data_IF_889144572411
#
_entry.id   IF_889144572411
#
_cell.length_a   1.000
_cell.length_b   1.000
_cell.length_c   1.000
_cell.angle_alpha   90.00
_cell.angle_beta   90.00
_cell.angle_gamma   90.00
#
_symmetry.space_group_name_H-M   'P 1'
#
loop_
_entity.id
_entity.type
_entity.pdbx_description
1 polymer ?
#
# COMPACT_ATOMS: atom_id res chain seq x y z
N UNK A 1 -29.89 -52.63 2.22
CA UNK A 1 -28.45 -52.83 0.83
C UNK A 1 -28.55 -50.94 0.51
N UNK A 2 -29.54 -51.05 0.15
CA UNK A 2 -30.16 -48.98 -0.59
C UNK A 2 -29.57 -48.16 0.33
N UNK A 3 -29.87 -48.06 1.71
CA UNK A 3 -29.66 -47.18 2.81
C UNK A 3 -28.02 -47.03 2.42
N UNK A 4 -27.34 -47.78 2.52
CA UNK A 4 -25.62 -48.02 2.44
C UNK A 4 -25.09 -47.26 1.01
N UNK A 5 -25.64 -47.48 -0.18
CA UNK A 5 -25.84 -46.89 -1.47
C UNK A 5 -25.90 -45.60 -1.65
N UNK A 6 -27.07 -45.40 -1.11
CA UNK A 6 -27.14 -43.86 -0.69
C UNK A 6 -26.27 -43.02 0.09
N UNK A 7 -26.04 -43.45 1.41
CA UNK A 7 -25.18 -42.55 2.22
C UNK A 7 -23.95 -42.96 1.37
N UNK A 8 -23.36 -43.92 1.05
CA UNK A 8 -21.87 -43.96 0.28
C UNK A 8 -21.41 -42.68 -0.96
N UNK A 9 -22.73 -42.80 -2.06
CA UNK A 9 -22.51 -41.73 -3.09
C UNK A 9 -23.35 -40.23 -2.67
N UNK A 10 -24.11 -40.11 -1.63
CA UNK A 10 -24.00 -38.42 -0.87
C UNK A 10 -23.13 -38.09 0.07
N UNK A 11 -22.53 -38.68 0.78
CA UNK A 11 -21.91 -38.30 2.16
C UNK A 11 -19.98 -39.17 1.94
N UNK A 12 -20.35 -40.04 1.97
CA UNK A 12 -18.64 -40.64 1.79
C UNK A 12 -17.86 -40.44 0.25
N UNK A 13 -18.62 -40.28 -0.91
CA UNK A 13 -17.95 -40.20 -1.88
C UNK A 13 -17.48 -38.41 -2.18
N UNK A 14 -18.65 -37.46 -1.13
CA UNK A 14 -18.20 -36.10 -1.20
C UNK A 14 -17.22 -36.34 -0.64
N UNK A 15 -17.11 -36.69 0.59
CA UNK A 15 -16.17 -36.28 1.63
C UNK A 15 -14.78 -36.49 1.89
N UNK A 16 -14.40 -38.05 0.84
CA UNK A 16 -13.44 -38.30 0.50
C UNK A 16 -12.79 -37.33 -0.54
N UNK A 17 -13.38 -36.42 -1.73
CA UNK A 17 -12.90 -35.42 -2.59
C UNK A 17 -12.43 -34.31 -1.66
N UNK A 18 -13.26 -34.08 -0.90
CA UNK A 18 -12.72 -33.01 -0.18
C UNK A 18 -12.10 -32.88 0.67
N UNK A 19 -11.55 -34.51 1.32
CA UNK A 19 -10.24 -34.56 1.94
C UNK A 19 -9.26 -34.48 1.20
N UNK A 20 -9.25 -35.07 0.21
CA UNK A 20 -7.97 -35.06 -0.91
C UNK A 20 -7.64 -33.70 -1.67
N UNK A 21 -8.63 -32.89 -2.07
CA UNK A 21 -8.79 -31.46 -2.19
C UNK A 21 -7.56 -30.63 -1.04
N UNK A 22 -8.08 -31.12 -0.05
CA UNK A 22 -7.81 -30.06 0.90
C UNK A 22 -6.19 -30.81 1.73
N UNK A 23 -5.99 -31.56 1.41
CA UNK A 23 -4.50 -32.42 1.09
C UNK A 23 -3.79 -31.90 0.29
N UNK A 24 -3.94 -31.15 -1.38
CA UNK A 24 -3.25 -30.71 -2.11
C UNK A 24 -3.56 -29.32 -1.73
N UNK A 25 -4.32 -28.49 -0.75
CA UNK A 25 -4.03 -27.20 -0.22
C UNK A 25 -3.08 -27.03 0.38
N UNK A 26 -2.86 -28.33 1.39
CA UNK A 26 -1.90 -28.19 2.52
C UNK A 26 -0.19 -28.64 1.78
N UNK A 27 -0.74 -29.32 0.66
CA UNK A 27 0.98 -29.38 -0.43
C UNK A 27 1.25 -28.23 -0.67
N UNK A 28 0.72 -27.13 -1.04
CA UNK A 28 0.56 -25.80 -1.49
C UNK A 28 -0.23 -26.12 -3.30
N UNK A 29 -1.03 -27.04 -3.37
CA UNK A 29 -1.31 -26.77 -4.35
C UNK A 29 -2.65 -25.98 -4.96
N UNK A 30 -2.96 -24.56 -4.63
CA UNK A 30 -3.73 -23.51 -4.10
C UNK A 30 -4.38 -23.48 -5.29
N UNK A 31 -4.13 -23.55 -6.71
CA UNK A 31 -4.94 -23.95 -7.93
C UNK A 31 -5.56 -24.67 -8.10
N UNK A 32 -5.79 -26.05 -7.07
CA UNK A 32 -6.37 -26.96 -7.22
C UNK A 32 -8.15 -26.84 -7.02
N UNK A 33 -9.01 -27.50 -7.25
CA UNK A 33 -10.42 -27.02 -7.32
C UNK A 33 -11.30 -28.23 -6.95
N UNK A 34 -11.74 -28.27 -5.69
CA UNK A 34 -12.51 -29.44 -5.13
C UNK A 34 -13.80 -29.24 -6.11
N UNK A 35 -13.96 -30.74 -6.65
CA UNK A 35 -15.58 -30.75 -7.81
C UNK A 35 -16.69 -31.59 -6.71
N UNK A 36 -17.09 -31.30 -6.63
CA UNK A 36 -18.53 -31.61 -5.61
C UNK A 36 -19.49 -31.31 -5.86
N UNK A 37 -20.61 -31.27 -6.51
CA UNK A 37 -21.30 -30.31 -7.42
C UNK A 37 -22.66 -31.03 -6.42
N UNK A 38 -23.04 -31.10 -5.16
CA UNK A 38 -24.15 -31.23 -4.24
C UNK A 38 -24.79 -30.00 -3.97
N UNK A 39 -25.69 -29.77 -4.05
CA UNK A 39 -26.43 -28.87 -3.29
C UNK A 39 -26.50 -28.79 -1.63
N UNK A 40 -26.26 -29.27 -1.24
CA UNK A 40 -26.30 -29.69 0.18
C UNK A 40 -25.04 -29.17 1.55
N UNK A 41 -24.70 -29.45 2.53
CA UNK A 41 -23.45 -28.92 2.91
C UNK A 41 -22.11 -29.67 3.00
N UNK A 42 -21.86 -30.88 1.82
CA UNK A 42 -21.00 -30.74 1.35
C UNK A 42 -20.46 -29.93 0.29
N UNK A 43 -21.34 -29.91 -1.13
CA UNK A 43 -21.24 -28.23 -1.59
C UNK A 43 -20.21 -27.33 -1.05
N UNK A 44 -21.81 -26.90 0.05
CA UNK A 44 -21.31 -25.78 0.85
C UNK A 44 -19.77 -25.69 1.25
N UNK A 45 -19.59 -26.57 1.63
CA UNK A 45 -18.14 -27.03 2.65
C UNK A 45 -16.97 -26.67 1.26
N UNK A 46 -17.27 -27.55 0.17
CA UNK A 46 -16.32 -27.46 -1.19
C UNK A 46 -15.75 -26.33 -1.61
N UNK A 47 -17.52 -25.75 -1.64
CA UNK A 47 -17.21 -24.39 -2.30
C UNK A 47 -16.10 -23.31 -1.27
N UNK A 48 -16.79 -23.39 -0.08
CA UNK A 48 -16.07 -23.04 0.98
C UNK A 48 -14.32 -22.78 0.92
N UNK A 49 -13.71 -24.31 1.04
CA UNK A 49 -12.44 -24.94 0.87
C UNK A 49 -12.20 -24.12 -0.95
N UNK A 50 -12.52 -23.70 -1.30
CA UNK A 50 -12.35 -23.55 -3.00
C UNK A 50 -11.98 -21.88 -2.70
N UNK A 51 -13.00 -21.33 -2.21
CA UNK A 51 -12.78 -19.93 -2.25
C UNK A 51 -11.96 -19.54 -0.93
N UNK A 52 -11.41 -20.21 0.21
CA UNK A 52 -10.00 -19.55 1.09
C UNK A 52 -8.76 -20.13 0.06
N UNK A 53 -9.09 -21.32 -0.56
CA UNK A 53 -7.66 -21.83 -1.45
C UNK A 53 -7.08 -20.18 -2.19
N UNK A 54 -8.45 -20.11 -2.81
CA UNK A 54 -8.33 -19.01 -3.98
C UNK A 54 -7.90 -17.82 -3.02
N UNK A 55 -8.31 -17.33 -1.95
CA UNK A 55 -7.59 -15.94 -1.33
C UNK A 55 -6.13 -16.47 -0.54
N UNK A 56 -5.90 -17.49 -0.45
CA UNK A 56 -4.67 -18.08 0.17
C UNK A 56 -3.67 -18.08 -1.53
N UNK A 57 -3.93 -18.17 -2.39
CA UNK A 57 -3.27 -18.13 -3.88
C UNK A 57 -3.01 -16.64 -3.92
N UNK A 58 -4.00 -16.12 -3.83
CA UNK A 58 -4.30 -14.54 -3.91
C UNK A 58 -2.57 -13.77 -3.08
N UNK A 59 -2.73 -14.39 -1.63
CA UNK A 59 -1.34 -13.64 -1.15
C UNK A 59 -0.60 -14.42 -1.10
N UNK A 60 -0.17 -15.27 -1.50
CA UNK A 60 1.44 -15.82 -2.57
C UNK A 60 1.59 -15.12 -3.18
N UNK A 61 0.28 -14.79 -4.47
CA UNK A 61 0.64 -14.03 -5.58
C UNK A 61 0.98 -11.81 -4.81
N UNK A 62 0.49 -12.03 -4.04
CA UNK A 62 0.83 -10.46 -3.68
C UNK A 62 2.25 -10.69 -2.57
N UNK A 63 2.39 -11.71 -2.12
CA UNK A 63 3.86 -11.68 -1.69
C UNK A 63 4.91 -12.15 -2.61
N UNK A 64 4.71 -12.71 -3.21
CA UNK A 64 5.85 -12.81 -4.69
C UNK A 64 6.06 -11.45 -5.59
N UNK A 65 5.16 -10.42 -5.70
CA UNK A 65 5.28 -9.27 -6.15
C UNK A 65 5.62 -8.54 -5.43
N UNK A 66 5.30 -8.15 -4.10
CA UNK A 66 5.84 -7.43 -3.25
C UNK A 66 7.78 -7.73 -3.36
N UNK A 67 7.78 -9.20 -2.72
CA UNK A 67 9.55 -9.48 -3.00
C UNK A 67 10.14 -8.48 -3.95
N UNK A 68 9.65 -9.10 -4.93
CA UNK A 68 9.98 -8.82 -6.50
C UNK A 68 10.09 -6.73 -7.06
N UNK A 69 9.31 -6.41 -6.28
CA UNK A 69 9.11 -4.85 -6.40
C UNK A 69 10.03 -4.29 -5.22
N UNK A 70 10.06 -4.73 -4.23
CA UNK A 70 11.19 -4.60 -3.18
C UNK A 70 12.27 -4.69 -3.66
N UNK A 71 13.06 -6.03 -3.89
CA UNK A 71 14.03 -6.00 -4.92
C UNK A 71 14.57 -4.98 -5.43
N UNK A 72 13.87 -4.54 -7.01
CA UNK A 72 14.17 -3.97 -7.87
C UNK A 72 14.13 -2.80 -6.89
N UNK A 73 13.34 -2.48 -6.26
CA UNK A 73 13.28 -0.45 -5.88
C UNK A 73 14.66 -0.48 -5.03
N UNK A 74 15.21 -1.54 -4.02
CA UNK A 74 16.52 -1.69 -3.14
C UNK A 74 17.77 -1.48 -4.23
N UNK A 75 17.52 -2.14 -5.56
CA UNK A 75 18.73 -2.80 -6.54
C UNK A 75 19.10 -1.24 -7.28
N UNK A 76 18.02 -0.48 -7.69
CA UNK A 76 18.17 0.67 -8.65
C UNK A 76 19.42 1.83 -7.62
N UNK A 77 18.83 2.30 -6.50
CA UNK A 77 19.96 3.06 -5.83
C UNK A 77 21.13 2.54 -5.71
N UNK A 78 21.29 1.20 -5.31
CA UNK A 78 22.34 0.47 -4.71
C UNK A 78 23.25 0.13 -5.91
N UNK A 79 22.83 0.32 -7.12
CA UNK A 79 23.95 0.18 -8.44
C UNK A 79 24.32 1.67 -8.44
N UNK A 80 22.83 2.71 -8.54
CA UNK A 80 23.65 4.42 -8.88
C UNK A 80 24.79 4.67 -7.97
N UNK A 81 24.79 4.17 -6.49
CA UNK A 81 25.69 4.79 -5.47
C UNK A 81 26.82 3.72 -5.79
N UNK A 82 27.18 2.71 -5.70
CA UNK A 82 28.05 1.96 -5.99
C UNK A 82 28.67 2.21 -7.44
N UNK A 83 27.98 2.42 -8.82
CA UNK A 83 28.64 2.89 -10.35
C UNK A 83 29.12 4.21 -9.46
N UNK A 84 29.18 5.38 -8.88
CA UNK A 84 29.06 6.71 -8.88
C UNK A 84 30.58 6.39 -7.62
N UNK A 85 30.47 5.73 -6.58
CA UNK A 85 31.88 5.28 -5.93
C UNK A 85 32.92 4.87 -6.43
N UNK A 86 32.07 3.89 -7.22
CA UNK A 86 33.86 3.56 -8.41
C UNK A 86 33.96 4.39 -9.13
N UNK A 87 33.50 5.31 -9.74
CA UNK A 87 33.77 6.35 -10.64
C UNK A 87 34.52 7.11 -10.46
N UNK A 88 34.23 7.33 -9.11
CA UNK A 88 35.35 8.62 -8.25
C UNK A 88 36.46 8.15 -8.44
N UNK A 89 36.77 6.84 -6.96
CA UNK A 89 37.54 6.15 -6.89
C UNK A 89 38.30 5.68 -7.95
N UNK A 90 38.05 5.54 -9.18
CA UNK A 90 38.80 5.14 -10.30
C UNK A 90 39.59 6.26 -10.77
N UNK A 91 38.65 7.35 -10.69
CA UNK A 91 38.97 9.16 -11.58
C UNK A 91 38.41 9.30 -12.61
N UNK A 92 37.78 8.52 -12.83
CA UNK A 92 36.67 8.67 -13.99
C UNK A 92 35.81 10.15 -13.71
N UNK A 93 35.38 10.60 -12.57
CA UNK A 93 34.80 11.69 -12.30
C UNK A 93 35.99 12.64 -11.77
N UNK A 94 36.44 13.71 -12.19
CA UNK A 94 36.92 14.71 -11.69
C UNK A 94 36.97 15.44 -10.64
N UNK A 95 38.22 15.68 -9.70
CA UNK A 95 37.30 16.62 -8.22
C UNK A 95 36.75 17.54 -8.47
N UNK A 96 36.56 18.01 -9.51
CA UNK A 96 35.74 19.52 -9.51
C UNK A 96 34.31 19.06 -9.35
N UNK A 97 33.99 17.76 -10.04
CA UNK A 97 32.45 17.17 -9.91
C UNK A 97 32.07 16.67 -8.62
N UNK A 98 33.33 16.33 -7.67
CA UNK A 98 32.91 15.49 -6.22
C UNK A 98 31.43 15.88 -5.56
N UNK A 99 31.51 17.40 -5.43
CA UNK A 99 30.46 17.74 -4.59
C UNK A 99 29.21 17.25 -5.40
N UNK A 100 28.74 17.41 -6.53
CA UNK A 100 27.88 17.17 -7.16
C UNK A 100 27.49 15.41 -7.24
N UNK A 101 28.35 14.64 -7.35
CA UNK A 101 28.19 13.51 -6.81
C UNK A 101 28.14 12.62 -5.80
N UNK A 102 28.89 13.33 -4.97
CA UNK A 102 28.64 13.21 -3.45
C UNK A 102 27.34 13.78 -3.22
N UNK A 103 26.08 14.85 -3.50
CA UNK A 103 24.90 15.08 -3.14
C UNK A 103 23.95 13.99 -3.71
N UNK A 104 24.69 13.31 -5.27
CA UNK A 104 23.24 12.30 -5.12
C UNK A 104 23.70 11.07 -4.57
N UNK A 105 24.66 11.02 -4.02
CA UNK A 105 24.83 9.75 -3.20
C UNK A 105 24.36 9.96 -1.76
N UNK A 106 24.46 10.89 -1.42
CA UNK A 106 23.57 11.32 -0.12
C UNK A 106 21.93 11.04 -0.71
N UNK A 107 21.04 11.67 -1.88
CA UNK A 107 19.83 11.88 -2.15
C UNK A 107 19.48 9.88 -2.24
N UNK A 108 20.15 9.27 -3.08
CA UNK A 108 20.13 7.97 -2.85
C UNK A 108 19.83 6.95 -1.74
N UNK A 109 20.96 7.26 -0.52
CA UNK A 109 20.74 6.75 0.80
C UNK A 109 19.52 7.34 1.01
N UNK A 110 18.96 8.76 1.39
CA UNK A 110 17.86 8.89 2.07
C UNK A 110 16.81 8.30 1.23
N UNK A 111 16.73 8.21 -0.05
CA UNK A 111 15.58 7.57 -0.86
C UNK A 111 15.30 5.86 -0.61
N UNK A 112 16.77 5.37 -0.10
CA UNK A 112 16.66 3.76 0.41
C UNK A 112 16.45 3.77 1.86
N UNK A 113 16.53 4.96 3.08
CA UNK A 113 15.97 5.01 4.27
C UNK A 113 14.45 5.33 4.00
N UNK A 114 14.11 5.76 3.33
CA UNK A 114 12.33 6.14 2.99
C UNK A 114 12.14 4.75 3.02
N UNK A 115 12.52 4.44 2.17
CA UNK A 115 12.26 2.76 1.97
C UNK A 115 12.05 1.98 2.54
N UNK A 116 13.32 2.11 3.71
CA UNK A 116 12.93 1.28 4.76
C UNK A 116 11.73 1.37 5.82
N UNK A 117 11.81 2.71 5.79
CA UNK A 117 11.15 2.71 6.97
C UNK A 117 9.18 3.05 6.55
N UNK A 118 9.33 3.12 5.42
CA UNK A 118 8.02 2.93 4.82
C UNK A 118 7.99 1.16 5.13
N UNK A 119 8.55 0.65 4.69
CA UNK A 119 8.10 -1.40 5.30
C UNK A 119 8.32 -1.40 6.90
N UNK A 120 8.97 -0.79 6.94
CA UNK A 120 9.00 -0.76 8.76
C UNK A 120 7.22 -0.49 8.96
N UNK A 121 6.82 0.47 8.45
CA UNK A 121 5.30 1.16 8.80
C UNK A 121 4.27 0.05 8.72
N UNK A 122 4.36 -0.48 7.36
CA UNK A 122 3.76 -1.89 6.50
C UNK A 122 3.60 -2.86 7.87
N UNK A 123 4.55 -3.10 7.95
CA UNK A 123 4.83 -4.35 8.83
C UNK A 123 4.30 -4.50 10.38
N UNK A 124 4.45 -2.88 10.56
CA UNK A 124 3.72 -2.61 12.13
C UNK A 124 1.68 -2.15 11.54
N UNK A 125 1.79 -2.20 10.45
CA UNK A 125 0.27 -1.85 10.49
C UNK A 125 -0.03 -3.43 9.99
N UNK A 126 0.17 -4.42 9.78
CA UNK A 126 -0.01 -6.14 9.51
C UNK A 126 -0.19 -6.61 11.12
N UNK A 127 0.68 -6.10 11.77
CA UNK A 127 0.59 -6.78 13.49
C UNK A 127 -0.94 -5.89 13.96
N UNK A 128 -1.83 -6.55 14.65
CA UNK A 128 -2.92 -6.65 15.00
C UNK A 128 -2.22 -4.94 16.16
N UNK A 129 -1.89 -4.10 15.83
CA UNK A 129 -1.40 -2.94 16.70
C UNK A 129 -2.90 -2.47 17.19
N UNK A 130 -3.14 -2.45 18.54
CA UNK A 130 -3.79 -1.25 19.11
C UNK A 130 -3.85 0.00 18.50
N UNK A 131 -5.12 0.36 18.31
CA UNK A 131 -5.25 1.85 17.80
C UNK A 131 -5.70 2.47 18.81
N UNK A 132 -4.40 3.46 18.91
CA UNK A 132 -4.66 4.07 20.31
C UNK A 132 -5.11 5.70 20.00
N UNK A 133 -6.95 5.37 20.15
CA UNK A 133 -7.04 6.54 19.47
C UNK A 133 -7.74 7.68 21.03
N UNK A 134 -7.84 8.70 20.24
CA UNK A 134 -8.25 10.40 21.39
C UNK A 134 -8.79 11.11 20.58
N UNK A 135 -9.54 11.92 21.31
CA UNK A 135 -9.91 13.18 20.50
C UNK A 135 -8.96 14.19 20.15
N UNK A 136 -8.67 14.47 19.10
CA UNK A 136 -8.09 15.98 18.71
C UNK A 136 -9.05 16.81 17.38
N UNK A 137 -7.86 18.07 17.02
CA UNK A 137 -8.84 18.76 16.32
C UNK A 137 -7.93 18.33 14.95
N UNK A 138 -9.20 18.04 14.13
CA UNK A 138 -8.29 17.41 12.78
C UNK A 138 -7.88 18.62 11.94
N UNK A 139 -8.07 19.59 11.84
CA UNK A 139 -8.04 21.11 11.66
C UNK A 139 -6.74 21.59 11.53
N UNK A 140 -6.01 21.39 12.94
CA UNK A 140 -4.84 21.36 12.83
C UNK A 140 -4.24 20.82 13.10
N UNK A 141 -4.23 19.21 13.05
CA UNK A 141 -3.44 18.35 12.39
C UNK A 141 -2.96 18.25 10.68
N UNK A 142 -4.04 18.84 10.41
CA UNK A 142 -3.49 19.36 8.55
C UNK A 142 -3.06 20.53 8.58
N UNK A 143 -3.23 21.71 9.46
CA UNK A 143 -2.43 22.88 9.17
C UNK A 143 -0.61 22.31 9.76
N UNK A 144 -0.20 21.83 10.57
CA UNK A 144 0.97 20.88 11.28
C UNK A 144 1.58 20.11 10.19
N UNK A 145 0.66 19.32 9.51
CA UNK A 145 1.17 18.83 8.64
C UNK A 145 1.36 19.45 7.53
N UNK A 146 0.59 20.18 6.99
CA UNK A 146 0.69 21.16 5.64
C UNK A 146 2.27 22.17 6.08
N UNK A 147 2.34 22.24 7.22
CA UNK A 147 3.67 23.24 7.11
C UNK A 147 5.19 22.69 6.88
N UNK A 148 4.70 21.27 7.60
CA UNK A 148 6.33 20.24 7.06
C UNK A 148 6.72 20.78 5.17
N UNK A 149 5.90 20.90 4.64
CA UNK A 149 5.90 20.79 3.37
C UNK A 149 6.16 21.99 3.00
N UNK A 150 6.65 23.38 3.96
CA UNK A 150 6.55 24.73 3.36
C UNK A 150 7.60 25.51 2.32
N UNK A 151 8.64 24.48 2.63
CA UNK A 151 9.81 24.73 1.84
C UNK A 151 10.12 23.55 0.52
N UNK A 152 9.04 22.48 0.73
CA UNK A 152 9.12 22.29 -0.58
C UNK A 152 7.91 22.68 -1.99
N UNK A 153 7.40 22.94 -0.98
CA UNK A 153 5.95 23.93 -1.60
C UNK A 153 6.85 24.89 -2.83
N UNK A 154 7.49 26.11 -1.71
CA UNK A 154 8.11 27.16 -2.04
C UNK A 154 9.25 26.94 -3.20
N UNK A 155 9.84 25.62 -3.51
CA UNK A 155 10.77 25.27 -4.08
C UNK A 155 10.31 24.54 -5.47
N UNK A 156 8.87 24.69 -5.53
CA UNK A 156 8.39 24.30 -6.76
C UNK A 156 6.76 25.42 -7.22
N UNK A 157 6.94 26.47 -6.19
CA UNK A 157 5.96 27.39 -6.47
C UNK A 157 4.39 26.77 -6.16
N UNK A 158 4.27 25.83 -5.34
CA UNK A 158 2.76 24.97 -5.38
C UNK A 158 2.40 25.88 -4.26
N UNK A 159 1.26 26.25 -3.84
CA UNK A 159 0.47 26.83 -3.04
C UNK A 159 -0.75 25.71 -2.49
N UNK A 160 -0.80 25.73 -0.92
CA UNK A 160 -2.01 24.70 -0.48
C UNK A 160 -2.73 25.36 -0.13
N UNK A 161 -3.87 25.62 -0.74
CA UNK A 161 -4.93 26.17 0.03
C UNK A 161 -5.96 25.33 0.70
N UNK A 162 -6.14 25.82 2.06
CA UNK A 162 -6.48 24.98 3.34
C UNK A 162 -8.17 25.78 3.36
N UNK A 163 -9.28 25.07 3.03
CA UNK A 163 -10.53 25.56 3.04
C UNK A 163 -10.96 24.70 4.37
N UNK A 164 -11.74 25.00 5.58
CA UNK A 164 -12.24 24.35 6.59
C UNK A 164 -13.69 23.95 6.85
N UNK A 165 -14.67 23.23 7.13
CA UNK A 165 -15.99 23.41 7.18
C UNK A 165 -16.58 23.91 8.58
N UNK A 166 -15.29 24.55 9.20
CA UNK A 166 -15.60 25.04 11.01
C UNK A 166 -14.43 25.15 11.14
N UNK A 167 -14.34 26.18 12.15
CA UNK A 167 -12.77 26.70 12.99
C UNK A 167 -11.92 25.70 13.84
N UNK A 168 -12.86 25.11 14.52
CA UNK A 168 -12.20 23.28 15.31
C UNK A 168 -13.44 22.38 14.69
N UNK A 169 -13.10 21.30 14.67
CA UNK A 169 -13.58 19.83 13.89
C UNK A 169 -12.15 18.90 14.78
N UNK A 170 -13.74 18.48 15.78
CA UNK A 170 -13.10 17.17 16.57
C UNK A 170 -13.36 16.18 16.22
N UNK A 171 -12.61 15.22 16.15
CA UNK A 171 -12.54 13.54 15.55
C UNK A 171 -12.17 12.74 16.74
N UNK A 172 -12.36 11.35 16.55
CA UNK A 172 -11.96 10.36 17.77
C UNK A 172 -11.11 9.34 16.98
N UNK A 173 -10.08 9.38 16.60
CA UNK A 173 -8.74 8.60 15.87
C UNK A 173 -7.72 8.11 16.36
N UNK A 174 -6.67 7.79 16.06
CA UNK A 174 -5.85 7.34 15.96
C UNK A 174 -4.47 8.92 15.36
N UNK A 175 -3.99 9.82 16.37
CA UNK A 175 -3.65 10.61 15.48
C UNK A 175 -2.27 10.83 15.10
N UNK A 176 -1.72 9.74 15.11
CA UNK A 176 -0.33 9.38 14.60
C UNK A 176 -0.74 8.88 13.14
N UNK A 177 -1.20 7.47 13.17
CA UNK A 177 -2.31 7.08 12.25
C UNK A 177 -3.06 8.53 10.62
N UNK A 178 -3.61 9.34 11.32
CA UNK A 178 -4.34 10.03 10.39
C UNK A 178 -2.93 10.78 9.95
N UNK A 179 -2.18 11.81 10.78
CA UNK A 179 -0.74 12.41 10.74
C UNK A 179 -0.05 11.61 9.70
N UNK A 180 0.10 10.28 9.46
CA UNK A 180 0.71 9.46 8.48
C UNK A 180 0.25 9.71 7.19
N UNK A 181 -1.59 9.14 7.05
CA UNK A 181 -2.31 9.14 5.93
C UNK A 181 -2.44 10.86 5.10
N UNK A 182 -2.47 11.88 5.93
CA UNK A 182 -2.26 13.10 5.57
C UNK A 182 -0.73 13.61 4.92
N UNK A 183 0.43 13.44 6.18
CA UNK A 183 1.42 12.87 5.17
C UNK A 183 1.93 12.16 4.01
N UNK A 184 0.97 11.20 3.31
CA UNK A 184 1.28 10.30 2.53
C UNK A 184 0.21 11.14 1.24
N UNK A 185 -0.82 11.62 1.65
CA UNK A 185 -1.69 12.64 0.51
C UNK A 185 -0.79 13.58 0.08
N UNK A 186 -0.80 14.16 0.87
CA UNK A 186 0.18 15.38 0.83
C UNK A 186 1.32 15.86 -0.13
N UNK A 187 2.07 14.66 -0.04
CA UNK A 187 3.28 14.11 -0.41
C UNK A 187 3.16 14.02 -1.70
N UNK A 188 2.00 12.98 -2.14
CA UNK A 188 1.78 12.34 -3.22
C UNK A 188 1.25 13.77 -4.24
N UNK A 189 0.84 14.54 -3.79
CA UNK A 189 -0.11 15.58 -4.41
C UNK A 189 0.97 16.38 -4.69
N UNK A 190 1.82 16.59 -4.06
CA UNK A 190 2.84 17.66 -4.60
C UNK A 190 4.04 17.47 -5.35
N UNK A 191 4.41 15.98 -5.12
CA UNK A 191 5.07 15.00 -6.09
C UNK A 191 4.65 14.97 -7.55
N UNK A 192 3.26 14.81 -7.41
CA UNK A 192 2.81 14.79 -8.89
C UNK A 192 2.21 15.69 -9.42
N UNK A 193 2.19 16.83 -8.62
CA UNK A 193 1.72 18.49 -9.15
C UNK A 193 2.93 19.14 -10.04
N UNK A 194 2.70 19.98 -10.75
CA UNK A 194 3.02 21.06 -11.49
C UNK A 194 3.76 21.63 -10.99
N UNK A 195 5.09 22.60 -11.20
CA UNK A 195 5.66 23.77 -10.91
C UNK A 195 4.39 24.90 -11.14
N UNK A 196 4.33 25.75 -9.92
CA UNK A 196 2.96 27.03 -10.07
C UNK A 196 1.31 26.31 -10.08
N UNK A 197 1.69 25.65 -9.32
CA UNK A 197 -0.44 25.10 -9.33
C UNK A 197 -0.97 25.37 -7.51
N UNK A 198 -1.62 24.80 -7.38
CA UNK A 198 -2.48 24.73 -6.29
C UNK A 198 -3.05 23.66 -6.42
N UNK A 199 -3.05 22.76 -4.60
CA UNK A 199 -3.32 21.74 -4.34
C UNK A 199 -4.36 22.37 -3.08
N UNK A 200 -5.54 21.68 -3.04
CA UNK A 200 -6.56 22.37 -2.49
C UNK A 200 -6.63 20.82 -1.51
N UNK A 201 -6.78 20.94 -0.02
CA UNK A 201 -7.09 20.63 1.31
C UNK A 201 -8.20 21.28 1.70
N UNK A 202 -9.04 20.28 1.72
CA UNK A 202 -10.56 20.52 2.30
C UNK A 202 -10.89 19.93 3.41
N UNK A 203 -12.02 20.75 4.52
CA UNK A 203 -13.01 19.35 5.33
C UNK A 203 -14.25 19.53 4.71
N UNK A 204 -14.94 19.01 4.86
CA UNK A 204 -16.59 18.60 5.08
C UNK A 204 -16.98 17.67 6.05
N UNK A 205 -18.63 18.17 6.56
CA UNK A 205 -19.31 17.27 7.76
C UNK A 205 -20.66 17.17 6.68
N UNK A 206 -20.42 15.76 6.27
CA UNK A 206 -21.59 14.70 6.38
C UNK A 206 -22.12 13.72 6.89
N UNK A 207 -23.13 13.69 7.15
CA UNK A 207 -23.85 12.38 8.21
C UNK A 207 -22.97 12.09 9.36
N UNK A 208 -22.89 13.45 9.98
CA UNK A 208 -21.79 12.73 11.16
C UNK A 208 -20.24 12.54 11.01
N UNK A 209 -20.00 12.45 9.58
CA UNK A 209 -18.63 11.78 9.37
C UNK A 209 -18.38 13.12 9.09
N UNK A 210 -16.41 13.17 9.23
CA UNK A 210 -15.76 14.39 8.71
C UNK A 210 -15.10 13.71 7.50
N UNK A 211 -15.13 14.65 6.23
CA UNK A 211 -14.67 14.13 5.00
C UNK A 211 -13.22 15.08 4.98
N UNK A 212 -11.86 14.63 4.56
CA UNK A 212 -11.02 14.99 4.23
C UNK A 212 -10.45 14.84 2.70
N UNK A 213 -10.47 16.34 2.05
CA UNK A 213 -10.09 15.94 0.16
C UNK A 213 -8.78 16.99 0.24
N UNK A 214 -7.86 15.64 -0.32
CA UNK A 214 -6.98 17.03 -0.90
C UNK A 214 -7.05 16.39 -2.62
N UNK A 215 -6.70 17.97 -3.14
CA UNK A 215 -7.02 17.93 -4.48
C UNK A 215 -5.91 18.51 -4.95
N UNK A 216 -5.57 17.74 -6.20
CA UNK A 216 -4.33 18.42 -6.85
C UNK A 216 -4.58 18.52 -8.57
N UNK A 217 -3.60 19.61 -8.86
CA UNK A 217 -4.24 19.12 -10.80
C UNK A 217 -2.99 18.79 -11.65
N UNK A 218 -2.16 17.49 -11.06
CA UNK A 218 -1.08 17.52 -11.55
C UNK A 218 -1.67 15.93 -12.63
N UNK A 219 -0.40 15.13 -13.51
CA UNK A 219 -0.73 14.25 -14.33
C UNK A 219 -1.73 13.65 -14.10
N UNK A 220 -2.73 13.45 -13.02
CA UNK A 220 -3.87 12.35 -12.95
C UNK A 220 -3.42 10.64 -12.57
N UNK A 221 -4.64 9.94 -12.68
CA UNK A 221 -4.35 8.76 -12.43
C UNK A 221 -4.64 7.98 -13.86
N UNK A 222 -3.92 6.93 -14.58
CA UNK A 222 -4.86 6.52 -15.63
C UNK A 222 -6.38 5.68 -14.96
N UNK A 223 -6.96 5.53 -15.63
CA UNK A 223 -9.02 5.19 -14.89
C UNK A 223 -8.47 3.18 -14.93
N UNK A 224 -7.74 2.60 -15.55
CA UNK A 224 -7.24 1.50 -15.37
C UNK A 224 -6.03 1.15 -14.24
N UNK A 225 -5.65 2.11 -13.77
CA UNK A 225 -4.75 1.83 -12.39
C UNK A 225 -5.60 2.45 -11.39
N UNK A 226 -6.93 2.99 -11.24
CA UNK A 226 -7.64 3.76 -9.86
C UNK A 226 -7.92 2.54 -9.04
N UNK A 227 -8.53 1.28 -9.80
CA UNK A 227 -8.70 0.25 -9.01
C UNK A 227 -7.01 -0.34 -8.45
N UNK A 228 -6.24 -0.41 -8.75
CA UNK A 228 -4.61 -1.35 -8.16
C UNK A 228 -3.77 -0.06 -7.30
N UNK A 229 -4.50 1.27 -7.43
CA UNK A 229 -3.28 1.69 -6.73
C UNK A 229 -3.82 1.52 -5.35
N UNK A 230 -4.58 0.92 -4.65
CA UNK A 230 -4.53 0.32 -3.43
C UNK A 230 -4.01 -0.84 -3.00
N UNK A 231 -3.55 -1.65 -4.01
CA UNK A 231 -2.68 -2.52 -4.16
C UNK A 231 -0.66 -1.99 -3.48
N UNK A 232 -0.68 -2.69 -3.00
CA UNK A 232 0.70 -2.79 -2.15
C UNK A 232 1.79 -2.36 -3.21
N UNK A 233 2.94 -1.20 -2.78
CA UNK A 233 4.09 -1.12 -3.81
C UNK A 233 3.38 -1.20 -5.41
N UNK A 234 2.09 -0.71 -5.77
CA UNK A 234 2.26 -0.45 -6.93
C UNK A 234 2.32 0.95 -7.45
N UNK A 235 3.10 1.32 -8.30
CA UNK A 235 3.15 2.38 -9.50
C UNK A 235 2.88 2.52 -10.57
N UNK A 236 2.16 3.27 -11.06
CA UNK A 236 1.77 3.73 -12.14
C UNK A 236 3.01 4.28 -13.03
N UNK A 237 3.46 3.64 -13.90
CA UNK A 237 4.80 4.28 -14.48
C UNK A 237 4.17 5.46 -15.13
#
# INVERSE_FOLDING_TARGET
MIILLVFTKTVYVPLKKITAGAKEYAAGNLSHTIKVTSADEMGYLANTLNYMSSELNKMEEYQHSFIANVSHDFRSPLTSIKGYLEAIKDGTIPPELYDKYLGILISETERLNKLTQGMLTLNSLDSKGFLTRSNFDINRVIKDTAATFEGTCNAKDIVLDLTFAADIQMVYADLGKIQQVLYNLIDNAIKFSRENSVIYIQTSLKYEKVFVSVKDTGIGIPKESIKKIWDRFYKSD
#
